data_IF_211778257765
#
_entry.id   IF_211778257765
#
_cell.length_a   1.000
_cell.length_b   1.000
_cell.length_c   1.000
_cell.angle_alpha   90.00
_cell.angle_beta   90.00
_cell.angle_gamma   90.00
#
_symmetry.space_group_name_H-M   'P 1'
#
loop_
_entity.id
_entity.type
_entity.pdbx_description
1 polymer ?
#
# COMPACT_ATOMS: atom_id res chain seq x y z
N UNK A 1 -37.45 -32.24 -15.66
CA UNK A 1 -36.30 -31.07 -15.19
C UNK A 1 -35.01 -31.35 -16.45
N UNK A 2 -34.69 -29.90 -17.43
CA UNK A 2 -33.59 -30.70 -17.56
C UNK A 2 -32.70 -29.18 -17.49
N UNK A 3 -31.03 -30.07 -17.51
CA UNK A 3 -30.43 -29.18 -17.07
C UNK A 3 -29.69 -28.26 -18.48
N UNK A 4 -29.45 -26.81 -17.72
CA UNK A 4 -29.13 -25.69 -19.05
C UNK A 4 -28.14 -24.91 -18.44
N UNK A 5 -26.59 -25.10 -19.40
CA UNK A 5 -25.96 -24.25 -18.90
C UNK A 5 -25.79 -22.93 -19.11
N UNK A 6 -25.52 -21.98 -17.98
CA UNK A 6 -25.78 -20.32 -17.87
C UNK A 6 -24.70 -20.01 -17.12
N UNK A 7 -23.81 -21.16 -16.29
CA UNK A 7 -22.76 -20.43 -15.62
C UNK A 7 -21.92 -19.44 -15.93
N UNK A 8 -21.39 -20.01 -17.43
CA UNK A 8 -20.27 -18.80 -17.73
C UNK A 8 -20.53 -17.43 -18.39
N UNK A 9 -22.06 -17.47 -18.34
CA UNK A 9 -22.33 -16.52 -19.00
C UNK A 9 -22.96 -15.44 -17.64
N UNK A 10 -23.44 -16.05 -16.69
CA UNK A 10 -23.34 -15.37 -14.99
C UNK A 10 -21.90 -15.42 -14.11
N UNK A 11 -21.13 -15.96 -14.58
CA UNK A 11 -19.44 -15.25 -14.28
C UNK A 11 -19.26 -13.81 -15.03
N UNK A 12 -19.25 -14.00 -16.47
CA UNK A 12 -18.76 -13.20 -17.50
C UNK A 12 -19.78 -11.88 -17.03
N UNK A 13 -20.95 -12.21 -16.58
CA UNK A 13 -22.05 -10.68 -16.38
C UNK A 13 -21.38 -10.43 -14.97
N UNK A 14 -21.47 -11.61 -14.17
CA UNK A 14 -20.37 -11.01 -12.44
C UNK A 14 -19.34 -9.87 -12.89
N UNK A 15 -18.29 -10.32 -13.91
CA UNK A 15 -17.22 -9.48 -14.11
C UNK A 15 -17.00 -8.53 -14.68
N UNK A 16 -17.96 -8.08 -15.24
CA UNK A 16 -18.46 -6.99 -16.06
C UNK A 16 -19.09 -6.01 -14.76
N UNK A 17 -19.75 -6.43 -14.08
CA UNK A 17 -20.68 -5.66 -12.50
C UNK A 17 -19.49 -4.86 -12.04
N UNK A 18 -18.45 -6.04 -11.71
CA UNK A 18 -17.14 -5.58 -10.90
C UNK A 18 -16.46 -4.68 -11.76
N UNK A 19 -16.18 -4.78 -12.48
CA UNK A 19 -15.52 -3.54 -13.76
C UNK A 19 -16.64 -2.07 -14.08
N UNK A 20 -17.35 -2.31 -13.91
CA UNK A 20 -18.60 -1.36 -13.59
C UNK A 20 -18.98 -0.61 -13.12
N UNK A 21 -18.46 -1.38 -11.30
CA UNK A 21 -18.59 -0.37 -10.13
C UNK A 21 -16.77 0.28 -10.51
N UNK A 22 -15.98 -0.52 -10.64
CA UNK A 22 -14.75 0.23 -10.72
C UNK A 22 -14.87 1.52 -11.56
N UNK A 23 -15.15 1.61 -12.91
CA UNK A 23 -15.39 2.61 -13.49
C UNK A 23 -16.45 3.70 -13.31
N UNK A 24 -17.32 3.63 -12.46
CA UNK A 24 -18.54 4.05 -12.03
C UNK A 24 -18.55 5.64 -12.01
N UNK A 25 -17.48 5.97 -11.68
CA UNK A 25 -16.93 7.33 -11.13
C UNK A 25 -16.75 8.31 -12.64
N UNK A 26 -16.19 7.59 -13.43
CA UNK A 26 -15.65 8.44 -14.81
C UNK A 26 -14.68 8.63 -14.59
N UNK A 27 -13.92 8.82 -13.81
CA UNK A 27 -11.89 9.08 -13.31
C UNK A 27 -10.55 8.31 -13.46
N UNK A 28 -9.96 8.54 -13.52
CA UNK A 28 -9.15 7.52 -13.70
C UNK A 28 -8.11 8.20 -12.51
N UNK A 29 -7.50 6.58 -11.61
CA UNK A 29 -7.14 6.90 -10.63
C UNK A 29 -5.35 6.51 -11.61
N UNK A 30 -4.48 7.52 -11.37
CA UNK A 30 -3.02 7.17 -11.69
C UNK A 30 -2.24 6.11 -10.26
N UNK A 31 -1.35 5.74 -11.37
CA UNK A 31 -0.60 4.51 -10.00
C UNK A 31 0.63 5.19 -9.36
N UNK A 32 1.00 7.08 -10.07
CA UNK A 32 2.27 7.10 -8.71
C UNK A 32 1.51 7.71 -8.14
N UNK A 33 0.05 8.03 -8.27
CA UNK A 33 -1.10 8.42 -6.83
C UNK A 33 -1.13 7.97 -6.07
N UNK A 34 -1.15 6.57 -6.22
CA UNK A 34 -1.78 5.57 -4.79
C UNK A 34 -0.04 5.57 -4.38
N UNK A 35 0.84 5.57 -5.19
CA UNK A 35 2.49 5.22 -4.59
C UNK A 35 2.44 6.52 -3.71
N UNK A 36 2.49 7.62 -4.33
CA UNK A 36 2.88 8.84 -3.49
C UNK A 36 1.54 9.30 -1.79
N UNK A 37 0.40 8.62 -2.62
CA UNK A 37 -0.72 9.13 -1.25
C UNK A 37 -1.12 7.88 -0.38
N UNK A 38 -0.53 6.90 -0.91
CA UNK A 38 -1.19 6.12 0.13
C UNK A 38 0.15 4.93 -0.03
N UNK A 39 1.03 5.01 0.92
CA UNK A 39 2.25 4.43 0.55
C UNK A 39 2.00 3.21 1.93
N UNK A 40 1.76 3.23 2.83
CA UNK A 40 1.34 2.06 3.46
C UNK A 40 0.89 1.13 3.47
N UNK A 41 -0.20 1.47 2.79
CA UNK A 41 -0.85 0.57 1.98
C UNK A 41 -0.36 -0.50 0.70
N UNK A 42 0.21 0.14 0.43
CA UNK A 42 1.27 -0.52 -1.19
C UNK A 42 2.38 -1.67 0.08
N UNK A 43 2.89 -0.60 0.81
CA UNK A 43 3.84 -1.64 1.53
C UNK A 43 3.18 -2.61 2.21
N UNK A 44 2.11 -2.65 3.07
CA UNK A 44 1.20 -3.75 2.96
C UNK A 44 0.96 -5.14 2.28
N UNK A 45 0.40 -4.52 1.35
CA UNK A 45 0.41 -5.36 -0.11
C UNK A 45 1.66 -6.10 -0.52
N UNK A 46 2.80 -5.53 -0.84
CA UNK A 46 3.75 -5.95 -1.01
C UNK A 46 4.61 -7.18 0.35
N UNK A 47 4.02 -6.92 1.30
CA UNK A 47 4.45 -7.67 2.38
C UNK A 47 3.98 -9.00 2.64
N UNK A 48 2.23 -8.66 2.36
CA UNK A 48 1.53 -9.56 2.29
C UNK A 48 1.47 -10.58 0.99
N UNK A 49 2.01 -9.61 0.13
CA UNK A 49 1.93 -10.78 -1.20
C UNK A 49 3.35 -11.41 -1.41
N UNK A 50 4.11 -10.66 -0.45
CA UNK A 50 5.50 -11.89 -0.80
C UNK A 50 6.08 -11.19 -1.88
N UNK A 51 6.54 -9.84 -2.70
CA UNK A 51 7.01 -9.05 -3.58
C UNK A 51 6.84 -7.96 -3.50
N UNK A 52 8.27 -8.10 -3.46
CA UNK A 52 8.90 -6.11 -3.73
C UNK A 52 8.60 -5.86 -4.73
N UNK A 53 7.55 -5.17 -5.63
CA UNK A 53 7.41 -4.83 -6.87
C UNK A 53 5.93 -3.80 -6.70
N UNK A 54 6.62 -2.18 -6.16
CA UNK A 54 5.80 -0.98 -5.78
C UNK A 54 5.22 -0.68 -7.31
N UNK A 55 5.08 -0.34 -8.46
CA UNK A 55 4.16 -0.37 -9.06
C UNK A 55 2.90 -1.45 -9.38
N UNK A 56 3.30 -3.03 -9.19
CA UNK A 56 2.55 -3.63 -9.67
C UNK A 56 1.54 -3.86 -8.26
N UNK A 57 1.82 -3.53 -7.34
CA UNK A 57 1.54 -3.55 -6.14
C UNK A 57 0.32 -2.63 -5.85
N UNK A 58 0.53 -1.17 -6.88
CA UNK A 58 0.07 -0.16 -6.25
C UNK A 58 -1.47 -0.53 -7.46
N UNK A 59 -0.98 -0.77 -8.81
CA UNK A 59 -1.79 -1.49 -9.55
C UNK A 59 -2.71 -2.56 -9.24
N UNK A 60 -2.03 -3.01 -8.33
CA UNK A 60 -3.07 -4.46 -7.64
C UNK A 60 -4.23 -3.48 -6.70
N UNK A 61 -3.70 -2.71 -5.92
CA UNK A 61 -4.83 -2.13 -5.06
C UNK A 61 -5.77 -1.36 -6.06
N UNK A 62 -5.40 -0.52 -7.40
CA UNK A 62 -6.16 -0.10 -7.84
C UNK A 62 -7.07 -1.15 -8.83
N UNK A 63 -6.98 -2.44 -8.92
CA UNK A 63 -8.06 -3.23 -9.61
C UNK A 63 -8.79 -3.60 -8.70
N UNK A 64 -8.10 -4.08 -7.61
CA UNK A 64 -9.00 -4.27 -6.56
C UNK A 64 -10.17 -3.14 -5.51
N UNK A 65 -10.08 -1.75 -6.28
CA UNK A 65 -10.72 -1.08 -6.07
C UNK A 65 -10.27 -0.38 -4.23
N UNK A 66 -8.93 -0.81 -3.66
CA UNK A 66 -9.09 -0.49 -2.49
C UNK A 66 -9.13 -1.64 -1.52
N UNK A 67 -9.61 -2.89 -1.82
CA UNK A 67 -9.67 -4.17 -1.14
C UNK A 67 -8.12 -4.66 -0.87
N UNK A 68 -7.63 -4.71 0.42
CA UNK A 68 -6.10 -5.84 0.63
C UNK A 68 -6.61 -6.68 0.40
N UNK A 69 -7.09 -7.57 0.79
CA UNK A 69 -6.80 -8.84 0.35
C UNK A 69 -6.98 -9.45 -0.78
N UNK A 70 -7.73 -8.75 -1.69
CA UNK A 70 -7.99 -9.17 -2.94
C UNK A 70 -6.44 -8.12 -3.69
N UNK A 71 -6.25 -7.22 -3.54
CA UNK A 71 -4.74 -7.04 -3.88
C UNK A 71 -3.80 -7.74 -3.29
N UNK A 72 -3.76 -8.12 -2.23
CA UNK A 72 -2.47 -9.27 -2.01
C UNK A 72 -2.62 -10.77 -2.73
N UNK A 73 -4.24 -10.94 -3.16
CA UNK A 73 -3.94 -12.25 -4.21
C UNK A 73 -3.43 -12.29 -5.36
N UNK A 74 -3.86 -11.09 -5.74
CA UNK A 74 -3.27 -10.56 -6.98
C UNK A 74 -2.00 -10.74 -7.25
N UNK A 75 -0.96 -10.01 -6.47
CA UNK A 75 0.19 -9.81 -6.07
C UNK A 75 0.67 -11.37 -6.33
N UNK A 76 0.22 -12.35 -4.82
CA UNK A 76 0.25 -13.89 -5.26
C UNK A 76 0.36 -14.44 -6.13
N UNK A 77 -0.96 -14.15 -7.00
CA UNK A 77 -1.02 -14.96 -8.14
C UNK A 77 0.10 -14.45 -9.14
N UNK A 78 0.20 -13.22 -9.14
CA UNK A 78 1.49 -12.23 -10.22
C UNK A 78 2.83 -12.73 -10.27
N UNK A 79 3.38 -13.61 -8.70
CA UNK A 79 4.37 -13.98 -8.01
C UNK A 79 4.51 -15.19 -8.54
N UNK A 80 3.56 -16.16 -8.72
CA UNK A 80 3.67 -17.44 -8.87
C UNK A 80 3.78 -17.65 -10.44
N UNK A 81 3.73 -16.97 -11.68
CA UNK A 81 3.69 -16.54 -13.07
C UNK A 81 5.49 -16.57 -13.17
N UNK A 82 6.00 -16.24 -12.48
CA UNK A 82 7.15 -15.57 -12.24
C UNK A 82 8.52 -16.51 -11.75
N UNK A 83 9.49 -17.07 -13.05
CA UNK A 83 10.64 -17.36 -12.74
C UNK A 83 11.86 -17.14 -11.53
N UNK A 84 12.10 -17.97 -10.62
CA UNK A 84 13.10 -17.35 -9.54
C UNK A 84 14.21 -17.61 -10.33
N UNK A 85 14.69 -16.40 -10.92
CA UNK A 85 16.30 -16.40 -11.25
C UNK A 85 17.37 -16.25 -9.92
N UNK A 86 17.14 -15.46 -8.92
CA UNK A 86 18.26 -15.72 -7.95
C UNK A 86 18.15 -15.87 -6.78
N UNK A 87 18.58 -16.00 -5.66
CA UNK A 87 18.26 -16.59 -4.40
C UNK A 87 19.95 -14.95 -3.94
N UNK A 88 18.95 -14.55 -2.66
CA UNK A 88 19.80 -12.93 -2.49
C UNK A 88 20.76 -13.84 -1.47
N UNK A 89 22.02 -12.96 -0.68
CA UNK A 89 22.56 -13.20 0.31
C UNK A 89 21.79 -13.24 1.61
N UNK A 90 21.97 -13.26 2.84
CA UNK A 90 21.47 -12.85 4.00
C UNK A 90 22.00 -11.81 4.31
N UNK A 91 21.27 -10.66 4.89
CA UNK A 91 21.25 -9.40 5.38
C UNK A 91 21.72 -9.36 6.23
N UNK A 92 22.74 -8.36 6.64
CA UNK A 92 23.40 -8.42 7.84
C UNK A 92 22.71 -6.82 8.51
N UNK A 93 21.61 -7.20 9.56
CA UNK A 93 20.81 -5.72 9.99
C UNK A 93 21.54 -4.61 11.17
N UNK A 94 23.16 -5.36 11.55
CA UNK A 94 23.19 -4.86 12.73
C UNK A 94 24.39 -3.19 12.02
N UNK A 95 24.25 -3.49 10.39
CA UNK A 95 24.75 -2.08 9.29
C UNK A 95 23.30 -1.57 9.07
N UNK A 96 22.51 -1.99 9.81
CA UNK A 96 20.84 -1.60 8.67
C UNK A 96 20.89 0.05 9.51
N UNK A 97 20.78 1.26 8.46
CA UNK A 97 20.53 2.63 8.37
C UNK A 97 18.79 2.69 9.31
N UNK A 98 19.13 2.91 10.71
CA UNK A 98 18.02 2.97 11.48
C UNK A 98 17.10 3.77 11.01
N UNK A 99 15.70 4.04 10.79
CA UNK A 99 15.20 5.06 10.59
C UNK A 99 13.77 5.32 12.17
N UNK A 100 13.60 3.82 12.88
CA UNK A 100 13.11 3.74 13.88
C UNK A 100 13.45 2.37 14.97
N UNK A 101 13.99 2.34 16.02
CA UNK A 101 14.20 1.55 16.99
C UNK A 101 14.02 2.00 18.66
N UNK A 102 13.20 0.98 18.82
CA UNK A 102 12.57 0.91 19.85
C UNK A 102 12.66 -0.14 20.44
N UNK A 103 12.99 -0.39 22.36
CA UNK A 103 13.01 -1.67 22.99
C UNK A 103 11.84 -1.21 24.51
N UNK A 104 11.21 -2.05 24.75
CA UNK A 104 9.84 -2.35 24.83
C UNK A 104 10.47 -2.74 26.52
N UNK A 105 11.52 -3.64 26.76
CA UNK A 105 12.24 -4.29 27.69
C UNK A 105 12.81 -3.50 29.29
N UNK A 106 13.57 -2.53 28.53
CA UNK A 106 14.42 -1.21 29.03
C UNK A 106 14.09 -0.11 28.90
N UNK A 107 14.07 0.75 29.58
CA UNK A 107 13.75 2.48 29.52
C UNK A 107 14.44 3.05 28.45
N UNK A 108 15.80 2.42 29.00
CA UNK A 108 16.96 3.44 28.21
C UNK A 108 18.12 2.26 27.46
N UNK A 109 18.31 2.23 26.17
CA UNK A 109 19.21 0.97 25.66
C UNK A 109 20.87 2.56 25.28
N UNK A 110 21.48 1.44 24.87
CA UNK A 110 22.39 1.95 23.88
C UNK A 110 22.03 2.49 22.85
N UNK A 111 22.58 3.76 22.30
CA UNK A 111 22.33 4.28 21.15
C UNK A 111 20.85 5.17 21.22
N UNK A 112 20.30 5.00 22.19
CA UNK A 112 18.38 5.35 22.87
C UNK A 112 17.87 4.57 22.10
N UNK A 113 16.58 5.05 22.59
CA UNK A 113 15.02 5.20 21.85
C UNK A 113 15.07 6.21 20.23
N UNK A 114 14.79 5.22 19.42
CA UNK A 114 14.96 5.98 18.23
C UNK A 114 13.04 5.74 17.73
N UNK A 115 11.80 6.60 17.87
CA UNK A 115 10.86 6.67 17.67
C UNK A 115 10.49 6.73 15.74
N UNK A 116 10.93 7.75 15.18
CA UNK A 116 10.82 7.35 14.01
C UNK A 116 9.64 7.88 13.36
N UNK A 117 9.14 8.08 12.40
CA UNK A 117 7.63 8.60 11.71
C UNK A 117 6.83 7.06 12.50
N UNK A 118 5.85 7.45 13.92
CA UNK A 118 4.74 6.67 13.76
C UNK A 118 3.33 7.11 14.57
N UNK A 119 2.13 6.11 13.94
CA UNK A 119 1.23 7.12 14.93
C UNK A 119 0.91 6.10 16.53
N UNK A 120 1.71 5.76 17.33
CA UNK A 120 1.61 5.48 18.26
C UNK A 120 1.17 5.96 19.34
N UNK A 121 1.30 7.63 19.50
CA UNK A 121 1.16 8.90 20.15
C UNK A 121 0.12 9.64 19.95
N UNK A 122 -0.27 9.19 18.44
CA UNK A 122 -1.38 9.91 18.32
C UNK A 122 -2.58 10.04 18.32
N UNK A 123 -3.36 11.54 18.96
CA UNK A 123 -5.12 11.08 19.27
C UNK A 123 -5.91 10.35 17.87
N UNK A 124 -7.06 9.64 18.32
CA UNK A 124 -7.50 8.81 16.87
C UNK A 124 -8.20 9.92 16.66
N UNK A 125 -8.18 11.34 15.88
CA UNK A 125 -9.42 11.79 16.00
C UNK A 125 -9.45 11.96 14.49
N UNK A 126 -10.14 12.24 13.42
CA UNK A 126 -10.51 12.66 12.59
C UNK A 126 -10.52 14.16 11.73
N UNK A 127 -9.16 14.76 10.98
CA UNK A 127 -8.72 16.14 10.69
C UNK A 127 -9.94 16.50 9.33
N UNK A 128 -10.63 16.84 9.70
CA UNK A 128 -11.43 17.32 8.39
C UNK A 128 -10.94 18.29 7.59
N UNK A 129 -10.05 18.83 7.90
CA UNK A 129 -9.56 19.92 7.17
C UNK A 129 -8.65 19.15 6.24
N UNK A 130 -8.16 17.89 6.21
CA UNK A 130 -7.65 17.91 4.83
C UNK A 130 -8.71 17.18 3.67
N UNK A 131 -9.81 17.27 4.14
CA UNK A 131 -10.96 17.19 2.96
C UNK A 131 -11.07 18.35 1.72
N UNK A 132 -10.45 19.54 2.25
CA UNK A 132 -10.37 20.97 1.65
C UNK A 132 -8.86 21.00 1.24
N UNK A 133 -8.42 20.00 1.09
CA UNK A 133 -6.95 20.14 0.84
C UNK A 133 -6.46 20.69 -0.44
N UNK A 134 -5.58 20.98 -1.12
CA UNK A 134 -5.11 21.52 -2.48
C UNK A 134 -3.74 20.99 -3.16
N UNK A 135 -3.24 21.00 -4.05
CA UNK A 135 -2.04 20.25 -4.46
C UNK A 135 -1.07 21.38 -3.97
N UNK A 136 -1.76 22.69 -3.78
CA UNK A 136 -0.86 23.85 -3.79
C UNK A 136 -0.19 23.68 -2.26
N UNK A 137 -1.35 23.40 -0.95
CA UNK A 137 -0.93 23.57 -0.07
C UNK A 137 -0.24 22.13 1.01
N UNK A 138 -0.63 21.04 -0.28
CA UNK A 138 -0.05 19.83 0.19
C UNK A 138 1.66 20.20 -0.06
N UNK A 139 2.09 20.91 -1.38
CA UNK A 139 3.04 21.44 -1.38
C UNK A 139 3.88 22.38 -0.74
N UNK A 140 3.24 23.15 -0.22
CA UNK A 140 4.00 24.42 0.44
C UNK A 140 4.13 24.00 1.83
N UNK A 141 3.47 22.94 2.26
CA UNK A 141 3.41 22.20 3.46
C UNK A 141 4.76 20.85 3.61
N UNK A 142 4.71 20.19 2.51
CA UNK A 142 5.77 19.27 2.25
C UNK A 142 7.60 20.33 2.10
N UNK A 143 7.54 21.47 1.47
CA UNK A 143 8.06 22.53 1.27
C UNK A 143 8.77 22.80 3.21
N UNK A 144 8.03 23.22 3.82
CA UNK A 144 8.05 23.58 4.88
C UNK A 144 8.13 22.76 5.93
N UNK A 145 7.84 21.40 6.09
CA UNK A 145 7.95 20.61 6.46
C UNK A 145 9.76 19.85 6.32
N UNK A 146 10.09 19.85 5.14
CA UNK A 146 11.74 19.84 4.72
C UNK A 146 12.51 20.63 5.23
N UNK A 147 12.38 21.96 5.48
CA UNK A 147 13.00 23.12 5.96
C UNK A 147 13.25 22.99 7.27
N UNK A 148 11.89 22.62 8.27
CA UNK A 148 12.21 22.47 9.62
C UNK A 148 12.76 21.36 9.96
N UNK A 149 12.89 20.45 9.05
CA UNK A 149 13.45 18.87 9.56
C UNK A 149 15.02 18.90 8.91
N UNK A 150 15.72 19.34 8.15
CA UNK A 150 16.84 19.97 7.75
C UNK A 150 17.94 19.77 8.56
#
# INVERSE_FOLDING_TARGET
YVAVTGGEQAIATSLDLIERKRVAGGLALDVDTILSCLPELVQQVESEGSLWAPEVAATAVKQACGSVEEAVFLMRAYRSTLERLYTSRVIDTDEMRVDRRISAAFKDIEGGQILGATRDYSHRLIEFELADETQASVRDRARELTERLA
#
